data_IF_665551390878
#
_entry.id   IF_665551390878
#
_cell.length_a   1.000
_cell.length_b   1.000
_cell.length_c   1.000
_cell.angle_alpha   90.00
_cell.angle_beta   90.00
_cell.angle_gamma   90.00
#
_symmetry.space_group_name_H-M   'P 1'
#
loop_
_entity.id
_entity.type
_entity.pdbx_description
1 polymer ?
#
# COMPACT_ATOMS: atom_id res chain seq x y z
N UNK A 1 12.90 -30.35 -13.46
CA UNK A 1 13.98 -29.61 -13.23
C UNK A 1 14.03 -28.43 -14.28
N UNK A 2 14.46 -28.39 -15.19
CA UNK A 2 14.75 -27.41 -15.75
C UNK A 2 13.39 -25.60 -15.69
N UNK A 3 12.30 -26.37 -15.78
CA UNK A 3 11.38 -25.06 -15.64
C UNK A 3 11.75 -24.63 -14.17
N UNK A 4 11.83 -25.25 -12.76
CA UNK A 4 11.47 -24.81 -11.85
C UNK A 4 13.28 -23.96 -11.35
N UNK A 5 14.34 -24.30 -12.23
CA UNK A 5 15.31 -23.63 -11.96
C UNK A 5 15.11 -22.02 -12.78
N UNK A 6 14.75 -22.17 -13.97
CA UNK A 6 13.93 -21.00 -14.50
C UNK A 6 13.02 -20.17 -13.65
N UNK A 7 12.04 -20.36 -13.25
CA UNK A 7 10.90 -19.53 -11.86
C UNK A 7 12.10 -19.13 -10.78
N UNK A 8 13.15 -20.25 -10.10
CA UNK A 8 13.65 -19.50 -9.09
C UNK A 8 14.66 -18.24 -9.96
N UNK A 9 14.96 -18.25 -10.71
CA UNK A 9 15.61 -17.35 -11.27
C UNK A 9 14.74 -16.29 -11.54
N UNK A 10 13.95 -15.84 -12.24
CA UNK A 10 13.25 -15.09 -12.10
C UNK A 10 12.34 -14.46 -11.02
N UNK A 11 12.20 -15.30 -9.76
CA UNK A 11 11.46 -14.93 -8.93
C UNK A 11 12.62 -13.67 -8.07
N UNK A 12 14.67 -14.47 -7.70
CA UNK A 12 15.23 -13.60 -7.55
C UNK A 12 15.66 -11.97 -8.46
N UNK A 13 15.72 -12.40 -9.76
CA UNK A 13 15.92 -11.24 -10.52
C UNK A 13 14.60 -10.03 -10.02
N UNK A 14 12.94 -10.46 -9.98
CA UNK A 14 12.12 -9.88 -9.69
C UNK A 14 12.10 -9.28 -8.33
N UNK A 15 12.48 -10.19 -7.29
CA UNK A 15 12.75 -9.53 -6.07
C UNK A 15 14.02 -8.44 -5.83
N UNK A 16 15.01 -8.95 -7.08
CA UNK A 16 16.46 -7.39 -6.85
C UNK A 16 15.63 -6.24 -7.02
N UNK A 17 15.25 -6.32 -8.21
CA UNK A 17 14.47 -5.62 -9.10
C UNK A 17 14.03 -4.72 -7.91
N UNK A 18 12.92 -5.42 -7.46
CA UNK A 18 11.63 -4.35 -5.83
C UNK A 18 12.74 -4.07 -4.95
N UNK A 19 13.70 -4.59 -4.46
CA UNK A 19 14.60 -3.99 -3.61
C UNK A 19 15.38 -2.32 -4.13
N UNK A 20 15.86 -2.43 -5.50
CA UNK A 20 16.81 -1.62 -5.72
C UNK A 20 15.43 -0.10 -5.87
N UNK A 21 14.50 -0.58 -6.43
CA UNK A 21 13.66 0.39 -6.51
C UNK A 21 13.19 0.71 -5.20
N UNK A 22 13.03 0.20 -4.04
CA UNK A 22 12.35 0.23 -2.48
C UNK A 22 13.54 1.34 -1.92
N UNK A 23 15.02 1.13 -1.84
CA UNK A 23 16.17 1.79 -1.73
C UNK A 23 16.35 3.41 -2.44
N UNK A 24 16.00 3.13 -3.87
CA UNK A 24 15.97 4.51 -4.78
C UNK A 24 14.93 5.45 -4.07
N UNK A 25 13.20 4.89 -3.19
CA UNK A 25 12.40 5.83 -3.08
C UNK A 25 12.08 6.29 -2.25
N UNK A 26 13.06 5.64 -1.14
CA UNK A 26 13.07 5.95 0.50
C UNK A 26 14.14 6.77 -0.02
N UNK A 27 15.39 6.71 -0.40
CA UNK A 27 16.10 7.81 -0.73
C UNK A 27 14.91 9.25 -1.29
N UNK A 28 15.01 9.40 -2.37
CA UNK A 28 14.06 10.28 -3.36
C UNK A 28 12.96 10.79 -2.05
N UNK A 29 12.16 9.87 -1.41
CA UNK A 29 11.18 10.73 -0.92
C UNK A 29 11.58 11.50 0.52
N UNK A 30 12.83 11.11 1.49
CA UNK A 30 13.72 11.70 2.18
C UNK A 30 13.80 12.68 2.07
N UNK A 31 14.90 12.82 0.81
CA UNK A 31 15.29 13.81 0.52
C UNK A 31 14.30 14.89 -0.28
N UNK A 32 13.11 14.69 -0.76
CA UNK A 32 12.40 15.28 -1.53
C UNK A 32 11.08 16.58 -0.77
N UNK A 33 10.83 15.70 0.63
CA UNK A 33 9.92 16.00 1.32
C UNK A 33 10.22 17.09 2.10
N UNK A 34 12.13 17.36 2.87
CA UNK A 34 12.76 18.19 3.03
C UNK A 34 12.57 19.21 2.28
N UNK A 35 13.39 19.31 0.92
CA UNK A 35 13.10 20.44 0.07
C UNK A 35 11.52 20.77 -0.36
N UNK A 36 10.35 20.08 -0.48
CA UNK A 36 9.21 20.62 -0.47
C UNK A 36 8.94 21.70 0.79
N UNK A 37 9.17 20.67 2.04
CA UNK A 37 8.61 21.89 2.98
C UNK A 37 9.90 23.11 3.05
N UNK A 38 10.46 23.43 2.79
CA UNK A 38 11.58 24.49 2.79
C UNK A 38 10.75 25.46 1.76
N UNK A 39 10.78 24.99 0.92
CA UNK A 39 10.07 25.93 -0.62
C UNK A 39 8.47 26.30 -0.47
N UNK A 40 7.64 25.43 0.45
CA UNK A 40 6.66 26.23 0.49
C UNK A 40 6.21 26.82 1.63
N UNK A 41 7.07 26.46 2.85
CA UNK A 41 6.70 27.04 4.32
C UNK A 41 5.92 26.02 4.88
N UNK A 42 5.86 26.33 6.16
CA UNK A 42 5.08 25.09 7.02
C UNK A 42 3.84 25.37 6.93
N UNK A 43 3.54 26.44 6.78
CA UNK A 43 1.40 27.35 6.23
C UNK A 43 1.20 25.99 5.10
N UNK A 44 1.81 26.29 4.14
CA UNK A 44 1.23 25.67 2.60
C UNK A 44 1.32 24.52 2.71
N UNK A 45 2.86 23.95 3.53
CA UNK A 45 2.83 22.51 3.35
C UNK A 45 2.10 21.98 4.23
N UNK A 46 1.34 22.06 5.38
CA UNK A 46 0.79 21.94 6.23
C UNK A 46 -1.09 21.70 5.88
N UNK A 47 -1.39 22.71 4.83
CA UNK A 47 -2.61 22.96 4.11
C UNK A 47 -2.74 21.55 3.15
N UNK A 48 -1.70 21.83 2.11
CA UNK A 48 -1.70 20.18 1.43
C UNK A 48 -1.47 18.85 2.27
N UNK A 49 -1.12 18.86 3.44
CA UNK A 49 -0.65 17.45 3.83
C UNK A 49 -2.48 17.13 4.86
N UNK A 50 -3.16 18.61 5.12
CA UNK A 50 -4.33 18.05 5.48
C UNK A 50 -5.64 18.14 4.87
N UNK A 51 -5.76 19.12 3.52
CA UNK A 51 -6.53 18.44 2.39
C UNK A 51 -5.81 16.91 1.70
N UNK A 52 -4.86 16.88 1.61
CA UNK A 52 -4.45 15.39 1.31
C UNK A 52 -4.78 14.49 1.84
N UNK A 53 -4.81 14.42 2.92
CA UNK A 53 -5.39 13.48 3.94
C UNK A 53 -6.58 13.23 3.75
N UNK A 54 -7.84 13.45 3.40
CA UNK A 54 -8.56 13.20 2.97
C UNK A 54 -9.18 12.37 1.56
N UNK A 55 -8.19 12.58 0.72
CA UNK A 55 -7.83 11.68 -0.53
C UNK A 55 -7.30 10.38 -0.13
N UNK A 56 -6.61 10.34 0.48
CA UNK A 56 -5.30 9.72 1.34
C UNK A 56 -6.18 8.37 2.11
N UNK A 57 -7.10 9.03 3.00
CA UNK A 57 -8.03 8.35 3.67
C UNK A 57 -8.66 7.36 2.63
N UNK A 58 -8.99 8.02 1.25
CA UNK A 58 -10.27 7.12 0.44
C UNK A 58 -9.10 6.49 -0.76
N UNK A 59 -7.74 6.28 -0.38
CA UNK A 59 -6.38 5.65 -0.77
C UNK A 59 -6.65 4.14 -0.34
N UNK A 60 -7.08 3.82 0.67
CA UNK A 60 -7.21 2.40 1.09
C UNK A 60 -7.88 1.32 0.22
N UNK A 61 -8.77 1.61 -0.99
CA UNK A 61 -9.87 1.60 -1.11
C UNK A 61 -8.83 0.86 -3.03
N UNK A 62 -7.88 1.41 -2.91
CA UNK A 62 -6.99 1.15 -3.75
C UNK A 62 -6.00 -0.36 -3.83
N UNK A 63 -5.37 -0.08 -2.48
CA UNK A 63 -4.57 -1.23 -2.03
C UNK A 63 -5.59 -2.59 -2.02
N UNK A 64 -7.02 -2.74 -1.24
CA UNK A 64 -7.37 -3.86 -1.58
C UNK A 64 -8.10 -4.67 -2.50
N UNK A 65 -8.69 -3.14 -3.63
CA UNK A 65 -8.43 -3.50 -5.22
C UNK A 65 -7.12 -4.16 -6.31
N UNK A 66 -6.03 -3.83 -5.87
CA UNK A 66 -5.18 -4.08 -6.21
C UNK A 66 -5.12 -5.37 -6.38
N UNK A 67 -4.90 -5.71 -4.52
CA UNK A 67 -4.90 -7.42 -4.70
C UNK A 67 -5.51 -8.08 -4.96
N UNK A 68 -7.16 -7.90 -5.47
CA UNK A 68 -8.44 -8.49 -5.58
C UNK A 68 -7.96 -8.74 -7.13
N UNK A 69 -7.25 -7.57 -7.84
CA UNK A 69 -7.02 -7.27 -9.30
C UNK A 69 -5.65 -8.02 -9.70
N UNK A 70 -5.10 -8.23 -8.72
CA UNK A 70 -3.37 -9.15 -9.18
C UNK A 70 -3.93 -10.65 -9.37
N UNK A 71 -5.36 -10.84 -8.03
CA UNK A 71 -5.40 -12.29 -7.77
C UNK A 71 -6.07 -12.75 -9.27
N UNK A 72 -6.82 -11.86 -9.04
CA UNK A 72 -7.82 -12.66 -10.40
C UNK A 72 -7.49 -12.63 -11.86
N UNK A 73 -6.23 -11.49 -12.30
CA UNK A 73 -5.10 -11.93 -13.84
C UNK A 73 -4.61 -13.31 -13.70
N UNK A 74 -3.63 -13.02 -11.95
CA UNK A 74 -2.83 -14.26 -12.21
C UNK A 74 -3.22 -15.68 -12.00
N UNK A 75 -4.78 -15.30 -11.62
CA UNK A 75 -5.37 -16.96 -11.67
C UNK A 75 -6.16 -17.24 -13.30
N UNK A 76 -6.55 -16.44 -13.68
CA UNK A 76 -7.00 -16.45 -15.41
C UNK A 76 -5.44 -16.86 -16.02
N UNK A 77 -4.19 -16.22 -16.05
CA UNK A 77 -3.21 -16.22 -16.37
C UNK A 77 -2.60 -17.92 -16.33
N UNK A 78 -3.04 -18.82 -15.34
CA UNK A 78 -2.69 -20.15 -14.51
C UNK A 78 -3.54 -21.02 -15.14
N UNK A 79 -4.56 -20.83 -15.76
CA UNK A 79 -5.58 -21.67 -16.70
C UNK A 79 -5.17 -21.97 -17.96
N UNK A 80 -4.10 -20.97 -18.53
CA UNK A 80 -3.72 -20.30 -20.56
C UNK A 80 -4.76 -20.31 -21.04
N UNK A 81 -5.58 -19.78 -20.35
CA UNK A 81 -7.04 -19.35 -21.32
C UNK A 81 -7.19 -17.72 -21.96
N UNK A 82 -6.24 -17.59 -23.08
CA UNK A 82 -6.21 -15.87 -23.47
C UNK A 82 -7.61 -15.48 -23.56
N UNK A 83 -8.74 -15.90 -23.91
CA UNK A 83 -10.01 -15.27 -23.74
C UNK A 83 -10.27 -15.29 -22.57
N UNK A 84 -10.95 -16.02 -21.10
CA UNK A 84 -11.20 -15.77 -20.48
C UNK A 84 -10.23 -14.58 -19.63
N UNK A 85 -8.58 -14.37 -19.68
CA UNK A 85 -7.26 -13.34 -19.36
C UNK A 85 -8.30 -12.06 -19.49
N UNK A 86 -8.30 -12.21 -21.23
CA UNK A 86 -8.97 -10.66 -21.96
C UNK A 86 -10.34 -10.35 -21.11
N UNK A 87 -11.38 -11.17 -21.02
CA UNK A 87 -12.40 -11.31 -20.32
C UNK A 87 -12.38 -10.64 -18.95
N UNK A 88 -11.31 -11.15 -18.10
CA UNK A 88 -11.24 -10.79 -16.51
C UNK A 88 -10.59 -9.62 -16.64
N UNK A 89 -9.55 -8.99 -17.71
CA UNK A 89 -9.05 -8.05 -17.64
C UNK A 89 -9.94 -6.40 -18.10
N UNK A 90 -10.66 -6.61 -18.82
CA UNK A 90 -11.96 -5.62 -19.42
C UNK A 90 -12.83 -5.75 -17.52
N UNK A 91 -13.04 -6.77 -17.41
CA UNK A 91 -14.04 -6.75 -16.01
C UNK A 91 -13.72 -5.88 -15.19
N UNK A 92 -12.54 -6.06 -14.60
CA UNK A 92 -11.60 -5.34 -14.09
C UNK A 92 -11.61 -3.98 -14.46
N UNK A 93 -11.11 -3.45 -15.54
CA UNK A 93 -11.59 -2.09 -15.91
C UNK A 93 -12.70 -1.32 -15.46
N UNK A 94 -13.95 -1.92 -15.65
CA UNK A 94 -15.19 -1.67 -15.45
C UNK A 94 -15.86 -1.29 -14.24
N UNK A 95 -14.59 -2.25 -13.66
CA UNK A 95 -15.11 -2.48 -11.84
C UNK A 95 -14.15 -1.02 -11.10
N UNK A 96 -13.25 -0.87 -11.85
CA UNK A 96 -12.29 0.09 -11.41
C UNK A 96 -13.11 1.30 -11.81
N UNK A 97 -13.53 1.51 -13.01
CA UNK A 97 -14.01 2.90 -13.65
C UNK A 97 -15.74 2.45 -12.67
N UNK A 98 -16.63 2.31 -11.86
CA UNK A 98 -17.45 1.91 -11.21
C UNK A 98 -16.77 2.64 -9.86
N UNK A 99 -15.93 1.72 -8.91
CA UNK A 99 -15.33 2.53 -8.16
C UNK A 99 -14.58 4.51 -8.07
N UNK A 100 -13.86 4.35 -9.33
CA UNK A 100 -13.57 5.65 -9.55
C UNK A 100 -14.13 7.00 -9.42
N UNK A 101 -15.74 6.37 -10.30
CA UNK A 101 -16.87 7.13 -10.20
C UNK A 101 -17.29 7.28 -8.84
N UNK A 102 -17.70 6.35 -7.81
CA UNK A 102 -17.92 6.19 -6.31
C UNK A 102 -17.15 7.26 -5.67
N UNK A 103 -15.92 6.85 -5.85
CA UNK A 103 -15.08 7.68 -5.25
C UNK A 103 -14.79 9.32 -5.30
N UNK A 104 -15.37 9.93 -6.54
CA UNK A 104 -15.27 11.05 -7.33
C UNK A 104 -16.31 11.59 -6.71
N UNK A 105 -17.52 11.17 -6.62
CA UNK A 105 -19.06 11.30 -5.96
C UNK A 105 -19.35 11.53 -4.74
N UNK A 106 -18.11 10.60 -3.81
CA UNK A 106 -17.77 10.39 -2.36
C UNK A 106 -17.17 11.98 -2.05
N UNK A 107 -16.08 12.04 -2.42
CA UNK A 107 -14.78 13.18 -2.07
C UNK A 107 -15.31 14.54 -2.64
N UNK A 108 -15.98 14.54 -3.57
CA UNK A 108 -16.30 15.90 -4.02
C UNK A 108 -17.57 16.08 -3.04
N UNK A 109 -18.50 15.04 -2.56
CA UNK A 109 -19.57 15.95 -1.75
C UNK A 109 -19.05 15.94 0.19
N UNK A 110 -18.07 14.73 0.46
CA UNK A 110 -17.43 15.22 1.51
C UNK A 110 -16.59 16.49 1.87
N UNK A 111 -15.31 15.83 0.64
CA UNK A 111 -14.27 16.83 0.83
C UNK A 111 -14.31 18.64 0.60
N UNK A 112 -15.52 19.07 -0.20
CA UNK A 112 -16.18 20.11 -0.50
C UNK A 112 -16.51 20.56 0.85
N UNK A 113 -17.61 20.15 1.28
CA UNK A 113 -18.44 20.42 2.40
C UNK A 113 -16.88 20.43 3.58
N UNK A 114 -16.43 19.48 3.77
CA UNK A 114 -15.33 19.56 4.67
C UNK A 114 -14.65 20.66 4.66
N UNK A 115 -13.56 21.15 3.36
CA UNK A 115 -13.06 22.46 3.15
C UNK A 115 -13.65 23.76 3.33
N UNK A 116 -15.29 23.86 2.99
CA UNK A 116 -15.91 25.12 3.35
C UNK A 116 -16.66 25.54 4.96
N UNK A 117 -16.13 24.14 5.55
CA UNK A 117 -16.64 23.80 7.03
C UNK A 117 -16.19 23.75 8.03
N UNK A 118 -15.07 23.24 7.85
CA UNK A 118 -14.01 22.57 8.94
C UNK A 118 -13.07 23.07 9.08
N UNK A 119 -12.87 23.50 7.47
CA UNK A 119 -10.84 23.93 7.21
C UNK A 119 -10.79 25.14 8.09
N UNK A 120 -9.70 24.83 8.95
CA UNK A 120 -9.57 26.43 9.84
C UNK A 120 -7.79 26.64 8.83
N UNK A 121 -8.23 27.72 7.81
CA UNK A 121 -7.10 28.20 6.88
C UNK A 121 -7.50 29.71 7.00
N UNK A 122 -6.21 30.44 7.01
CA UNK A 122 -6.80 31.68 6.52
C UNK A 122 -7.66 31.82 4.80
N UNK A 123 -8.68 32.72 4.65
CA UNK A 123 -9.57 33.14 3.68
C UNK A 123 -9.14 33.11 2.42
N UNK A 124 -7.99 34.08 2.20
CA UNK A 124 -7.08 33.76 0.99
C UNK A 124 -6.59 32.65 -0.01
N UNK A 125 -6.66 31.72 1.18
CA UNK A 125 -5.97 29.99 1.01
C UNK A 125 -7.07 29.37 0.76
N UNK A 126 -8.05 29.47 0.73
CA UNK A 126 -9.53 28.94 0.19
C UNK A 126 -9.77 28.21 -0.93
N UNK A 127 -9.47 29.26 -1.85
CA UNK A 127 -8.86 28.62 -3.74
C UNK A 127 -8.30 27.71 -3.47
N UNK A 128 -6.72 28.12 -2.50
CA UNK A 128 -5.78 27.41 -3.25
C UNK A 128 -5.93 25.69 -2.61
N UNK A 129 -6.60 25.73 -1.21
CA UNK A 129 -7.27 24.23 -0.44
C UNK A 129 -8.03 24.12 -1.96
N UNK A 130 -9.33 24.65 -2.68
CA UNK A 130 -9.93 23.85 -3.56
C UNK A 130 -9.29 23.50 -4.37
N UNK A 131 -8.14 23.67 -5.44
CA UNK A 131 -7.39 23.68 -6.20
C UNK A 131 -6.46 22.47 -6.14
N UNK A 132 -5.91 22.52 -4.56
CA UNK A 132 -5.03 21.05 -4.56
C UNK A 132 -5.92 20.05 -3.86
N UNK A 133 -7.16 20.38 -3.52
CA UNK A 133 -8.19 18.87 -3.32
C UNK A 133 -8.24 18.64 -4.64
N UNK A 134 -8.93 19.40 -5.41
CA UNK A 134 -9.03 18.48 -6.92
C UNK A 134 -7.98 17.96 -7.53
N UNK A 135 -6.70 18.39 -7.63
CA UNK A 135 -5.54 17.87 -7.82
C UNK A 135 -5.58 16.45 -7.32
N UNK A 136 -5.32 16.53 -6.16
CA UNK A 136 -5.00 15.46 -5.25
C UNK A 136 -6.25 14.25 -5.80
N UNK A 137 -7.71 14.55 -5.97
CA UNK A 137 -8.22 13.43 -5.94
C UNK A 137 -8.11 13.10 -7.43
N UNK A 138 -7.86 14.38 -8.87
CA UNK A 138 -7.75 13.44 -9.97
C UNK A 138 -6.30 12.52 -9.62
N UNK A 139 -5.09 12.63 -8.85
CA UNK A 139 -4.58 11.72 -8.87
C UNK A 139 -4.56 10.24 -7.76
N UNK A 140 -5.29 10.30 -7.50
CA UNK A 140 -6.14 9.31 -6.95
C UNK A 140 -7.21 8.28 -7.94
N UNK A 141 -7.73 9.26 -8.88
CA UNK A 141 -9.09 8.63 -9.94
C UNK A 141 -7.71 7.90 -11.03
N UNK A 142 -6.86 8.58 -10.88
CA UNK A 142 -6.13 8.22 -12.22
C UNK A 142 -5.00 7.18 -11.50
N UNK A 143 -4.60 6.58 -10.41
CA UNK A 143 -4.05 5.83 -9.50
C UNK A 143 -5.46 4.68 -9.80
N UNK A 144 -6.46 5.01 -9.63
CA UNK A 144 -7.71 3.69 -9.34
C UNK A 144 -7.91 3.49 -10.55
N UNK A 145 -7.73 3.95 -11.89
CA UNK A 145 -8.37 3.44 -13.13
C UNK A 145 -6.79 2.46 -13.94
N UNK A 146 -6.02 2.89 -13.15
CA UNK A 146 -4.85 1.98 -13.58
C UNK A 146 -4.42 1.02 -13.27
N UNK A 147 -5.00 0.47 -11.54
CA UNK A 147 -4.67 -0.59 -10.88
C UNK A 147 -5.11 -1.68 -11.82
N UNK A 148 -5.58 -1.63 -12.91
CA UNK A 148 -6.00 -3.04 -14.13
C UNK A 148 -4.36 -3.80 -14.64
N UNK A 149 -3.62 -2.43 -15.07
CA UNK A 149 -2.78 -2.42 -15.72
C UNK A 149 -1.28 -2.64 -14.57
N UNK A 150 -1.16 -2.63 -13.75
CA UNK A 150 0.13 -2.45 -12.92
C UNK A 150 -0.33 -4.25 -12.49
N UNK A 151 -1.93 -4.29 -12.18
CA UNK A 151 -2.10 -5.52 -12.01
C UNK A 151 -1.40 -6.84 -12.89
N UNK A 152 -1.88 -6.38 -14.19
CA UNK A 152 -1.00 -7.07 -15.31
C UNK A 152 0.16 -7.28 -15.45
N UNK A 153 1.02 -5.96 -14.62
CA UNK A 153 2.51 -5.91 -14.74
C UNK A 153 2.83 -7.33 -13.78
N UNK A 154 2.41 -7.10 -12.73
CA UNK A 154 2.71 -8.00 -11.87
C UNK A 154 2.24 -9.66 -11.97
N UNK A 155 1.12 -9.61 -12.33
CA UNK A 155 0.80 -11.50 -13.40
C UNK A 155 1.56 -11.75 -14.16
N UNK A 156 1.98 -10.86 -14.55
CA UNK A 156 2.76 -11.58 -15.93
C UNK A 156 4.58 -11.36 -15.41
N UNK A 157 4.57 -11.17 -14.01
CA UNK A 157 5.56 -10.97 -13.79
C UNK A 157 7.21 -10.24 -14.40
N UNK A 158 6.01 -8.94 -14.82
CA UNK A 158 7.33 -7.95 -14.98
C UNK A 158 7.51 -6.82 -14.43
N UNK A 159 7.64 -7.22 -13.31
CA UNK A 159 9.10 -6.72 -11.67
C UNK A 159 9.73 -5.78 -12.28
N UNK A 160 10.64 -5.70 -13.55
CA UNK A 160 11.62 -4.81 -14.10
C UNK A 160 10.95 -3.58 -14.13
N UNK A 161 9.84 -3.61 -15.26
CA UNK A 161 8.96 -2.11 -15.95
C UNK A 161 8.45 -1.97 -15.24
N UNK A 162 7.74 -2.68 -13.90
CA UNK A 162 7.12 -1.97 -12.83
C UNK A 162 8.20 -0.94 -12.15
N UNK A 163 9.10 -1.78 -11.84
CA UNK A 163 10.39 -0.88 -10.98
C UNK A 163 10.32 0.14 -11.65
N UNK A 164 11.03 0.01 -12.65
CA UNK A 164 11.52 1.35 -13.93
C UNK A 164 10.29 2.65 -13.71
N UNK A 165 9.55 2.02 -13.86
CA UNK A 165 8.20 3.05 -14.08
C UNK A 165 8.01 3.99 -12.89
N UNK A 166 8.18 3.17 -11.43
CA UNK A 166 8.14 3.45 -10.00
C UNK A 166 9.21 4.88 -9.97
N UNK A 167 10.40 4.01 -10.34
CA UNK A 167 11.87 5.04 -10.30
C UNK A 167 11.65 5.95 -10.47
N UNK A 168 10.78 6.11 -12.01
CA UNK A 168 10.90 7.51 -13.06
C UNK A 168 9.84 8.07 -12.39
N UNK A 169 8.55 7.89 -11.77
CA UNK A 169 7.75 8.61 -10.64
C UNK A 169 8.63 9.60 -9.44
N UNK A 170 9.15 8.43 -8.98
CA UNK A 170 9.89 9.47 -8.09
C UNK A 170 11.12 10.12 -8.55
N UNK A 171 11.93 9.73 -9.31
CA UNK A 171 13.05 11.52 -10.10
C UNK A 171 12.25 12.40 -10.27
N UNK A 172 10.72 12.09 -11.48
CA UNK A 172 10.08 12.95 -11.55
C UNK A 172 9.46 14.14 -10.48
N UNK A 173 9.60 13.50 -9.18
CA UNK A 173 8.79 14.20 -7.84
C UNK A 173 10.41 14.94 -7.52
N UNK A 174 11.45 14.34 -7.31
CA UNK A 174 12.39 14.89 -7.24
C UNK A 174 12.35 15.94 -8.15
N UNK A 175 12.67 15.95 -9.42
CA UNK A 175 12.77 17.12 -10.41
C UNK A 175 11.90 17.94 -9.71
N UNK A 176 10.59 18.14 -9.70
CA UNK A 176 9.62 19.41 -9.22
C UNK A 176 9.70 20.05 -7.75
N UNK A 177 10.75 19.02 -7.15
CA UNK A 177 10.77 19.15 -5.49
C UNK A 177 12.28 20.72 -5.69
N UNK A 178 12.99 20.32 -6.87
CA UNK A 178 14.31 21.23 -7.24
C UNK A 178 13.53 22.36 -8.13
N UNK A 179 12.74 22.30 -8.81
CA UNK A 179 12.29 23.43 -9.50
C UNK A 179 11.65 24.26 -8.60
N UNK A 180 10.67 23.64 -7.62
CA UNK A 180 9.61 24.25 -6.94
C UNK A 180 10.26 26.14 -6.38
N UNK A 181 11.04 25.74 -5.72
CA UNK A 181 11.79 27.06 -5.13
C UNK A 181 11.58 27.82 -6.22
N UNK A 182 12.18 27.69 -6.73
CA UNK A 182 12.57 29.00 -8.17
C UNK A 182 11.26 29.44 -9.04
N UNK A 183 10.15 28.75 -8.80
CA UNK A 183 9.18 29.55 -8.95
C UNK A 183 8.78 30.73 -8.69
N UNK A 184 8.04 31.47 -9.48
CA UNK A 184 7.58 33.11 -9.70
C UNK A 184 6.01 33.37 -8.96
N UNK A 185 4.97 31.95 -9.46
CA UNK A 185 3.43 31.58 -8.80
C UNK A 185 3.62 31.51 -7.62
N UNK A 186 1.87 31.30 -7.04
CA UNK A 186 1.44 30.55 -6.17
C UNK A 186 2.31 29.06 -5.69
N UNK A 187 2.98 28.96 -5.18
CA UNK A 187 3.89 27.54 -4.96
C UNK A 187 2.99 26.49 -5.04
N UNK A 188 2.08 26.38 -3.95
CA UNK A 188 1.07 25.66 -3.59
C UNK A 188 0.74 24.87 -4.76
N UNK A 189 -0.06 26.11 -5.65
CA UNK A 189 -1.31 25.58 -7.02
C UNK A 189 -0.20 24.67 -7.78
N UNK A 190 1.02 25.66 -7.89
CA UNK A 190 1.98 24.55 -9.06
C UNK A 190 2.61 23.62 -8.39
N UNK A 191 2.89 23.29 -7.20
CA UNK A 191 3.18 21.85 -6.82
C UNK A 191 2.15 21.05 -6.97
N UNK A 192 0.84 21.29 -6.77
CA UNK A 192 -0.37 20.64 -6.52
C UNK A 192 -0.64 20.00 -8.48
N UNK A 193 -0.65 20.69 -9.12
CA UNK A 193 -0.72 20.58 -11.06
C UNK A 193 0.85 20.01 -11.10
N UNK A 194 1.87 19.89 -11.07
CA UNK A 194 2.94 19.68 -11.06
C UNK A 194 2.83 18.06 -10.25
N UNK A 195 2.42 17.74 -9.21
CA UNK A 195 2.64 16.16 -8.28
C UNK A 195 1.30 15.39 -9.00
N UNK A 196 0.03 16.27 -9.63
CA UNK A 196 -0.90 15.37 -10.76
C UNK A 196 0.27 14.74 -11.84
N UNK A 197 0.64 16.14 -12.52
CA UNK A 197 1.57 15.26 -13.63
C UNK A 197 2.61 14.16 -13.46
N UNK A 198 3.16 14.32 -12.13
CA UNK A 198 4.04 13.03 -12.16
C UNK A 198 3.26 11.89 -11.61
N UNK A 199 1.72 12.07 -11.26
CA UNK A 199 1.39 10.67 -11.06
C UNK A 199 0.65 10.29 -12.34
N UNK A 200 0.28 11.44 -13.36
CA UNK A 200 -0.52 11.15 -14.37
C UNK A 200 0.40 10.21 -15.68
N UNK A 201 1.69 10.92 -15.84
CA UNK A 201 2.65 10.21 -16.96
C UNK A 201 3.12 8.77 -16.76
N UNK A 202 3.11 8.90 -15.59
CA UNK A 202 3.83 6.83 -15.34
C UNK A 202 2.59 6.24 -15.20
N UNK A 203 1.19 6.61 -14.87
CA UNK A 203 -0.22 5.71 -15.04
C UNK A 203 -0.49 5.84 -16.78
N UNK A 204 0.48 5.97 -17.75
CA UNK A 204 0.03 6.50 -18.85
C UNK A 204 0.92 5.19 -19.46
N UNK A 205 2.48 5.36 -18.83
CA UNK A 205 3.03 4.65 -18.94
C UNK A 205 2.99 3.09 -18.83
N UNK A 206 2.53 2.85 -17.76
CA UNK A 206 1.66 1.64 -17.72
C UNK A 206 0.70 0.81 -18.63
N UNK A 207 -0.35 2.23 -18.74
CA UNK A 207 -1.32 1.44 -19.55
C UNK A 207 -1.38 1.04 -21.47
N UNK A 208 0.28 2.24 -21.71
CA UNK A 208 1.00 2.25 -22.75
C UNK A 208 1.60 0.61 -22.91
N UNK A 209 2.82 0.30 -21.56
CA UNK A 209 3.42 -0.53 -22.00
C UNK A 209 2.17 -1.98 -21.75
N UNK A 210 1.37 -2.03 -21.00
CA UNK A 210 0.14 -3.02 -20.90
C UNK A 210 -0.09 -3.51 -22.07
N UNK A 211 -0.73 -2.20 -22.86
CA UNK A 211 -1.11 -2.87 -24.01
C UNK A 211 -0.40 -3.34 -25.12
N UNK A 212 0.93 -2.81 -25.13
CA UNK A 212 1.69 -3.17 -26.26
C UNK A 212 2.03 -4.77 -26.37
N UNK A 213 2.80 -4.87 -24.54
CA UNK A 213 3.24 -6.06 -24.41
C UNK A 213 2.37 -7.17 -24.25
N UNK A 214 0.97 -7.29 -23.48
CA UNK A 214 -0.06 -7.63 -23.22
C UNK A 214 -0.86 -7.90 -23.94
N UNK A 215 -1.79 -9.04 -24.60
CA UNK A 215 -2.54 -8.73 -25.82
C UNK A 215 -4.17 -8.95 -24.70
N UNK A 216 -3.65 -9.65 -23.84
CA UNK A 216 -5.23 -9.50 -22.42
C UNK A 216 -5.86 -8.33 -22.15
N UNK A 217 -4.58 -7.23 -22.31
CA UNK A 217 -4.29 -5.73 -22.13
C UNK A 217 -5.54 -5.08 -22.88
N UNK A 218 -5.80 -5.22 -24.23
CA UNK A 218 -6.59 -4.92 -25.17
C UNK A 218 -7.92 -4.74 -24.66
N UNK A 219 -8.50 -3.47 -24.93
CA UNK A 219 -9.89 -3.27 -24.01
C UNK A 219 -10.88 -3.50 -25.71
N UNK A 220 -11.68 -4.56 -25.37
CA UNK A 220 -12.70 -5.59 -25.84
C UNK A 220 -13.65 -5.16 -24.98
N UNK A 221 -15.23 -5.42 -25.99
CA UNK A 221 -16.44 -5.66 -25.36
C UNK A 221 -16.66 -7.06 -24.64
N UNK A 222 -15.73 -7.72 -24.26
CA UNK A 222 -15.77 -8.99 -23.23
C UNK A 222 -15.45 -9.17 -21.91
N UNK A 223 -17.05 -8.53 -21.80
CA UNK A 223 -16.64 -8.35 -20.16
C UNK A 223 -18.06 -9.32 -20.18
N UNK A 224 -17.58 -9.93 -18.50
CA UNK A 224 -18.93 -11.06 -18.13
C UNK A 224 -19.48 -10.26 -16.99
N UNK A 225 -20.98 -9.79 -16.87
CA UNK A 225 -21.65 -9.55 -15.72
C UNK A 225 -21.67 -10.37 -14.19
N UNK A 226 -21.24 -11.58 -14.62
CA UNK A 226 -20.98 -12.34 -13.31
C UNK A 226 -19.71 -12.68 -12.71
N UNK A 227 -18.56 -12.47 -13.77
CA UNK A 227 -17.44 -11.48 -12.91
C UNK A 227 -17.06 -10.51 -12.72
N UNK A 228 -17.76 -9.29 -12.80
CA UNK A 228 -17.97 -8.03 -12.34
C UNK A 228 -18.38 -8.24 -10.90
N UNK A 229 -19.90 -9.04 -10.74
CA UNK A 229 -19.83 -9.39 -9.15
C UNK A 229 -19.06 -10.14 -8.28
N UNK A 230 -18.64 -10.91 -9.08
CA UNK A 230 -17.61 -11.80 -8.54
C UNK A 230 -16.77 -10.62 -7.80
N UNK A 231 -15.93 -10.11 -8.69
CA UNK A 231 -14.72 -9.27 -8.19
C UNK A 231 -15.26 -8.23 -6.99
N UNK A 232 -16.28 -7.98 -7.21
CA UNK A 232 -17.38 -6.40 -6.32
C UNK A 232 -17.11 -7.49 -4.76
N UNK A 233 -17.91 -8.87 -5.15
CA UNK A 233 -17.88 -9.39 -3.93
C UNK A 233 -16.79 -10.02 -3.02
N UNK A 234 -15.61 -10.41 -4.08
CA UNK A 234 -14.27 -10.71 -3.55
C UNK A 234 -13.53 -9.32 -2.45
N UNK A 235 -13.47 -8.00 -3.50
CA UNK A 235 -12.90 -6.94 -2.93
C UNK A 235 -14.09 -6.46 -1.91
N UNK A 236 -14.88 -6.87 -1.40
CA UNK A 236 -15.82 -6.38 -0.50
C UNK A 236 -14.89 -6.73 0.61
N UNK A 237 -15.02 -8.14 0.64
CA UNK A 237 -14.74 -8.66 1.62
C UNK A 237 -13.17 -8.60 2.51
N UNK A 238 -12.54 -8.64 1.17
CA UNK A 238 -10.41 -7.84 1.33
C UNK A 238 -10.88 -6.64 2.26
N UNK A 239 -12.31 -5.43 1.61
CA UNK A 239 -12.09 -4.23 2.14
C UNK A 239 -12.50 -4.08 3.65
N UNK A 240 -13.70 -5.98 3.70
CA UNK A 240 -13.65 -5.97 5.07
C UNK A 240 -12.69 -6.03 6.22
N UNK A 241 -11.80 -6.71 5.62
CA UNK A 241 -10.92 -7.01 6.41
C UNK A 241 -9.40 -6.18 6.44
N UNK A 242 -9.70 -5.30 5.73
CA UNK A 242 -8.60 -3.93 5.81
C UNK A 242 -9.31 -2.62 6.35
N UNK A 243 -10.50 -2.66 6.62
CA UNK A 243 -10.74 -1.89 7.46
C UNK A 243 -10.95 -2.15 8.90
N UNK A 244 -10.90 -3.41 9.34
CA UNK A 244 -10.97 -3.64 10.72
C UNK A 244 -9.28 -3.58 11.07
N UNK A 245 -8.63 -4.08 10.50
CA UNK A 245 -7.38 -3.36 10.75
C UNK A 245 -6.91 -2.21 10.82
N UNK A 246 -7.01 -1.50 10.41
CA UNK A 246 -7.24 0.50 10.28
C UNK A 246 -8.13 0.13 11.50
N UNK A 247 -9.32 0.35 12.13
CA UNK A 247 -9.68 0.35 13.04
C UNK A 247 -9.12 0.11 13.97
N UNK A 248 -8.90 -1.08 14.39
CA UNK A 248 -8.17 -1.38 15.26
C UNK A 248 -6.68 -0.31 15.88
N UNK A 249 -5.80 -0.42 14.66
CA UNK A 249 -4.96 0.48 14.87
C UNK A 249 -4.92 1.97 14.87
N UNK A 250 -6.04 2.64 14.46
CA UNK A 250 -6.32 3.87 14.90
C UNK A 250 -6.81 3.97 16.26
N UNK A 251 -8.16 2.68 16.44
CA UNK A 251 -8.86 2.63 17.90
C UNK A 251 -7.67 2.34 19.24
N UNK A 252 -6.69 1.47 19.31
CA UNK A 252 -5.27 1.36 20.10
C UNK A 252 -4.78 2.91 20.47
N UNK A 253 -4.78 3.81 19.18
CA UNK A 253 -4.04 5.07 19.25
C UNK A 253 -5.08 5.48 20.47
N UNK A 254 -6.40 5.75 20.28
CA UNK A 254 -6.79 6.42 21.04
C UNK A 254 -6.96 5.87 22.35
N UNK A 255 -7.30 4.69 22.74
CA UNK A 255 -6.82 4.04 23.51
C UNK A 255 -6.01 4.32 24.79
N UNK A 256 -4.44 3.88 23.89
CA UNK A 256 -3.33 4.38 24.68
C UNK A 256 -2.95 5.97 24.95
N UNK A 257 -3.56 6.24 24.12
CA UNK A 257 -3.98 8.05 24.50
C UNK A 257 -4.73 8.56 25.57
N UNK A 258 -5.68 7.85 25.85
CA UNK A 258 -6.68 7.98 27.37
C UNK A 258 -5.90 7.46 28.40
N UNK A 259 -5.23 6.67 28.10
CA UNK A 259 -4.56 6.16 29.89
C UNK A 259 -3.00 6.51 29.76
N UNK A 260 -2.23 6.81 28.66
CA UNK A 260 -0.87 7.49 29.07
C UNK A 260 -0.64 8.70 28.14
N UNK A 261 -1.55 9.25 27.35
CA UNK A 261 -1.57 10.80 26.47
C UNK A 261 -0.55 10.20 25.44
N UNK A 262 0.27 11.53 25.04
CA UNK A 262 0.56 12.47 23.74
C UNK A 262 1.94 11.20 23.31
N UNK A 263 2.74 11.52 24.82
CA UNK A 263 4.21 10.69 24.66
C UNK A 263 4.02 8.89 24.00
N UNK A 264 3.19 8.04 24.81
CA UNK A 264 2.98 6.78 24.16
C UNK A 264 2.45 6.94 22.60
N UNK A 265 1.81 7.61 22.13
CA UNK A 265 1.26 7.64 20.59
C UNK A 265 2.18 8.15 19.76
N UNK A 266 3.38 8.92 20.10
CA UNK A 266 4.81 9.49 19.87
C UNK A 266 5.33 8.57 20.05
N UNK A 267 5.79 7.77 20.99
CA UNK A 267 6.52 6.40 21.00
C UNK A 267 5.85 5.38 20.10
N UNK A 268 4.89 4.97 19.76
CA UNK A 268 4.08 4.05 18.67
C UNK A 268 4.14 4.24 17.60
N UNK A 269 3.74 5.69 16.94
CA UNK A 269 4.32 5.93 15.79
C UNK A 269 5.56 5.89 15.48
N UNK A 270 6.49 6.23 16.40
CA UNK A 270 7.96 5.73 15.74
C UNK A 270 7.67 4.37 15.32
N UNK A 271 7.82 3.34 16.66
CA UNK A 271 7.74 2.04 16.56
C UNK A 271 7.38 1.19 15.10
N UNK A 272 6.04 1.81 14.54
CA UNK A 272 5.35 1.39 13.52
C UNK A 272 5.90 1.72 12.14
N UNK A 273 6.91 2.84 12.16
CA UNK A 273 7.42 3.24 11.41
C UNK A 273 8.78 2.67 11.24
N UNK A 274 8.82 2.16 12.24
CA UNK A 274 10.85 1.72 12.01
C UNK A 274 9.65 -0.06 11.33
N UNK A 275 9.18 -0.28 12.63
CA UNK A 275 8.68 -2.23 11.63
C UNK A 275 7.84 -1.47 10.09
N UNK A 276 7.17 -0.73 9.90
CA UNK A 276 7.37 -0.95 8.22
C UNK A 276 8.28 -0.69 7.35
N UNK A 277 9.57 0.00 7.76
CA UNK A 277 10.50 0.19 6.90
C UNK A 277 11.12 -1.35 7.23
N UNK A 278 11.09 -1.99 7.96
CA UNK A 278 11.88 -3.42 7.65
C UNK A 278 10.41 -4.57 7.63
N UNK A 279 9.62 -3.98 7.40
CA UNK A 279 9.03 -5.17 6.93
C UNK A 279 8.83 -4.79 5.38
N UNK A 280 9.17 -3.85 4.71
CA UNK A 280 8.97 -3.70 3.55
C UNK A 280 9.87 -4.74 2.45
N UNK A 281 10.91 -4.91 3.32
CA UNK A 281 11.61 -5.70 2.62
C UNK A 281 10.96 -7.50 2.59
N UNK A 282 10.38 -7.92 3.43
CA UNK A 282 9.72 -9.02 3.37
C UNK A 282 8.65 -8.96 2.40
N UNK A 283 7.66 -7.97 2.48
CA UNK A 283 6.99 -7.13 1.81
C UNK A 283 7.01 -7.20 0.16
N UNK A 284 8.36 -6.82 -0.30
CA UNK A 284 8.71 -6.88 -1.62
C UNK A 284 9.09 -8.34 -2.08
N UNK A 285 9.32 -9.18 -1.51
CA UNK A 285 10.16 -10.46 -1.18
C UNK A 285 8.44 -11.02 -1.73
N UNK A 286 7.67 -11.33 -0.74
CA UNK A 286 6.59 -12.01 -1.27
C UNK A 286 5.78 -11.53 -2.65
N UNK A 287 5.72 -9.92 -2.38
CA UNK A 287 5.52 -9.51 -4.10
C UNK A 287 5.61 -10.21 -4.84
N UNK A 288 6.73 -10.24 -5.30
CA UNK A 288 7.61 -11.76 -6.30
C UNK A 288 6.77 -12.89 -6.32
N UNK A 289 6.47 -13.61 -5.32
CA UNK A 289 6.02 -14.95 -5.00
C UNK A 289 4.38 -15.33 -5.27
N UNK A 290 3.81 -14.13 -4.97
CA UNK A 290 2.16 -13.88 -4.89
C UNK A 290 1.79 -14.52 -6.59
N UNK A 291 2.08 -13.89 -7.39
CA UNK A 291 1.75 -14.49 -8.64
C UNK A 291 1.76 -16.05 -9.26
N UNK A 292 2.64 -16.82 -8.58
CA UNK A 292 3.29 -17.97 -8.58
C UNK A 292 2.30 -18.99 -7.90
N UNK A 293 2.05 -18.40 -6.52
CA UNK A 293 1.19 -18.91 -5.71
C UNK A 293 -0.08 -19.09 -5.90
N UNK A 294 -0.89 -18.19 -6.62
CA UNK A 294 -2.04 -18.09 -7.32
C UNK A 294 -1.86 -18.86 -8.80
N UNK A 295 -0.81 -18.79 -9.64
CA UNK A 295 -1.04 -19.39 -11.15
C UNK A 295 -1.02 -21.02 -10.77
N UNK A 296 0.39 -21.26 -9.86
CA UNK A 296 -0.07 -22.87 -9.36
C UNK A 296 -1.24 -23.54 -9.02
N UNK A 297 -2.07 -22.74 -8.33
CA UNK A 297 -3.28 -23.12 -8.03
C UNK A 297 -4.30 -23.17 -8.86
N UNK A 298 -3.96 -22.09 -9.55
CA UNK A 298 -4.96 -22.30 -11.27
C UNK A 298 -4.86 -23.40 -11.85
N UNK A 299 -3.57 -23.95 -11.60
CA UNK A 299 -3.15 -24.87 -12.96
C UNK A 299 -3.20 -26.10 -12.34
N UNK A 300 -3.95 -25.98 -10.91
CA UNK A 300 -3.72 -27.24 -9.91
C UNK A 300 -3.22 -28.19 -9.74
N UNK A 301 -1.72 -27.41 -9.62
CA UNK A 301 -0.39 -27.92 -9.24
C UNK A 301 -0.24 -27.81 -7.68
N UNK A 302 -1.06 -28.55 -6.91
CA UNK A 302 -0.94 -27.77 -5.56
C UNK A 302 0.38 -28.50 -4.84
N UNK A 303 1.08 -29.01 -5.22
CA UNK A 303 2.36 -29.71 -4.75
C UNK A 303 3.19 -28.43 -4.46
N UNK A 304 3.40 -28.14 -5.25
CA UNK A 304 4.00 -26.55 -6.20
C UNK A 304 3.86 -25.35 -6.01
N UNK A 305 2.57 -25.32 -5.55
CA UNK A 305 1.54 -24.02 -4.30
C UNK A 305 2.68 -24.39 -3.10
N UNK A 306 2.58 -25.55 -2.31
CA UNK A 306 2.87 -25.33 -1.20
C UNK A 306 3.91 -25.15 -1.00
N UNK A 307 5.27 -25.65 -1.63
CA UNK A 307 6.39 -25.61 -1.50
C UNK A 307 6.87 -23.92 -1.64
N UNK A 308 6.28 -23.03 -2.92
CA UNK A 308 6.30 -21.99 -2.61
C UNK A 308 5.97 -20.98 -1.30
N UNK A 309 4.43 -21.53 -0.79
CA UNK A 309 4.02 -20.93 0.24
C UNK A 309 4.81 -21.33 1.53
N UNK A 310 5.90 -22.44 2.05
CA UNK A 310 6.37 -22.90 3.04
C UNK A 310 7.56 -22.35 2.78
N UNK A 311 8.53 -22.54 1.37
CA UNK A 311 9.79 -21.82 1.10
C UNK A 311 9.97 -19.93 1.56
N UNK A 312 8.63 -19.62 0.36
CA UNK A 312 8.15 -18.12 0.87
C UNK A 312 7.86 -17.48 2.41
N UNK A 313 7.34 -18.44 3.52
CA UNK A 313 7.33 -18.28 4.63
C UNK A 313 8.28 -18.39 5.78
N UNK A 314 9.40 -18.87 5.01
CA UNK A 314 10.65 -19.69 5.92
C UNK A 314 11.79 -18.82 5.50
N UNK A 315 11.25 -18.21 3.88
CA UNK A 315 12.28 -16.98 3.55
C UNK A 315 12.31 -16.02 4.35
N UNK A 316 10.75 -15.58 4.04
CA UNK A 316 10.24 -14.21 4.50
C UNK A 316 10.77 -14.24 5.91
N UNK A 317 10.52 -14.97 7.29
CA UNK A 317 10.86 -15.27 8.10
C UNK A 317 12.93 -14.65 8.24
N UNK A 318 13.05 -15.52 7.89
CA UNK A 318 14.94 -15.27 8.14
C UNK A 318 15.21 -13.95 7.48
N UNK A 319 14.66 -13.45 6.50
CA UNK A 319 15.08 -12.16 5.81
C UNK A 319 14.83 -11.14 6.95
N UNK A 320 13.54 -11.22 7.59
CA UNK A 320 13.46 -10.14 8.63
C UNK A 320 13.86 -10.53 9.91
N UNK A 321 14.23 -11.57 10.52
CA UNK A 321 15.23 -12.51 11.48
C UNK A 321 16.32 -11.47 11.29
N UNK A 322 17.18 -11.22 10.12
CA UNK A 322 18.48 -11.16 9.77
C UNK A 322 18.33 -9.70 10.05
N UNK A 323 17.18 -8.81 9.71
CA UNK A 323 17.18 -7.22 9.82
C UNK A 323 16.93 -7.06 11.29
N UNK A 324 16.12 -7.98 11.62
CA UNK A 324 15.21 -7.05 13.28
C UNK A 324 16.38 -7.71 14.45
N UNK A 325 17.03 -8.45 14.21
CA UNK A 325 17.92 -8.84 15.68
C UNK A 325 19.06 -8.02 15.35
N UNK A 326 19.54 -7.32 14.49
CA UNK A 326 20.70 -6.25 15.14
C UNK A 326 20.07 -5.24 15.45
N UNK A 327 18.39 -4.65 15.14
CA UNK A 327 18.35 -3.63 14.90
C UNK A 327 17.83 -3.94 16.83
N UNK A 328 16.85 -4.85 16.92
CA UNK A 328 16.61 -5.14 18.44
C UNK A 328 17.49 -4.71 19.30
N UNK A 329 18.70 -5.93 18.85
CA UNK A 329 19.93 -5.14 19.63
C UNK A 329 20.42 -3.91 20.08
N UNK A 330 20.71 -3.47 19.30
CA UNK A 330 21.41 -1.35 18.80
C UNK A 330 19.95 -0.91 18.98
N UNK A 331 18.57 -1.34 19.60
CA UNK A 331 17.49 0.06 19.58
C UNK A 331 17.80 1.15 19.88
N UNK A 332 18.22 1.63 21.20
CA UNK A 332 18.95 2.08 21.53
C UNK A 332 19.57 3.29 20.98
N UNK A 333 20.85 2.72 20.84
CA UNK A 333 22.06 3.78 20.20
C UNK A 333 21.56 4.24 18.92
N UNK A 334 20.66 2.96 17.68
CA UNK A 334 19.78 3.26 16.09
C UNK A 334 19.27 4.49 16.75
N UNK A 335 17.89 4.83 17.64
CA UNK A 335 17.13 5.76 18.33
C UNK A 335 17.76 7.24 18.54
N UNK A 336 18.77 6.92 19.37
CA UNK A 336 19.50 8.45 19.54
C UNK A 336 20.09 9.11 18.35
N UNK A 337 20.67 8.02 17.55
CA UNK A 337 21.89 7.84 15.91
C UNK A 337 20.35 8.48 15.30
N UNK A 338 19.08 8.27 15.33
CA UNK A 338 18.51 8.93 14.43
C UNK A 338 16.85 10.04 15.07
N UNK A 339 16.79 9.98 16.01
CA UNK A 339 15.84 11.36 16.50
C UNK A 339 17.01 11.57 18.08
N UNK A 340 16.84 12.97 17.71
CA UNK A 340 17.39 14.13 18.60
C UNK A 340 16.69 13.76 20.32
N UNK A 341 15.43 13.81 20.24
CA UNK A 341 14.85 13.09 21.44
C UNK A 341 14.69 11.67 21.54
N UNK A 342 14.60 10.65 22.45
CA UNK A 342 13.94 9.05 22.31
C UNK A 342 12.63 9.27 23.24
N UNK A 343 11.33 9.44 22.98
CA UNK A 343 10.66 9.24 23.66
C UNK A 343 10.57 8.41 24.74
N UNK A 344 9.91 7.99 25.64
CA UNK A 344 9.69 7.56 26.77
C UNK A 344 8.79 6.23 26.21
N UNK A 345 9.13 4.65 26.34
CA UNK A 345 8.44 3.62 25.47
C UNK A 345 9.36 3.18 23.80
N UNK A 346 9.91 4.28 23.71
CA UNK A 346 9.90 3.90 22.52
C UNK A 346 10.76 2.62 21.83
N UNK A 347 11.60 2.39 22.38
CA UNK A 347 12.65 1.38 22.23
C UNK A 347 12.01 -0.16 22.28
N UNK A 348 11.29 -0.05 23.52
CA UNK A 348 10.44 -1.51 23.94
C UNK A 348 9.18 -1.53 22.67
N UNK A 349 8.45 -0.70 22.52
CA UNK A 349 7.52 -0.37 21.68
C UNK A 349 8.19 -1.16 20.50
N UNK A 350 8.85 -1.07 19.77
CA UNK A 350 9.83 -0.77 18.57
C UNK A 350 9.92 -2.70 18.60
N UNK A 351 11.04 -2.82 19.32
CA UNK A 351 10.61 -4.89 19.89
C UNK A 351 9.95 -5.54 19.85
N UNK A 352 9.09 -5.09 20.38
CA UNK A 352 7.42 -5.60 20.46
C UNK A 352 6.77 -5.65 19.35
N UNK A 353 6.93 -4.67 18.24
CA UNK A 353 6.47 -4.20 16.81
C UNK A 353 7.27 -5.21 16.02
N UNK A 354 8.24 -5.33 16.11
CA UNK A 354 9.26 -6.18 15.19
C UNK A 354 9.20 -8.00 15.87
N UNK A 355 8.67 -8.13 17.04
CA UNK A 355 8.60 -9.70 17.34
C UNK A 355 7.12 -9.57 16.57
N UNK A 356 6.49 -9.35 16.65
CA UNK A 356 5.08 -8.97 15.88
C UNK A 356 4.81 -9.18 14.74
N UNK A 357 5.97 -8.58 13.77
CA UNK A 357 6.09 -8.73 12.34
C UNK A 357 7.29 -9.72 12.10
N UNK A 358 7.99 -10.44 12.89
CA UNK A 358 8.53 -11.93 13.18
C UNK A 358 7.22 -12.97 12.47
N UNK A 359 6.55 -13.20 13.54
CA UNK A 359 5.15 -13.58 13.60
C UNK A 359 4.49 -13.41 12.34
N UNK A 360 3.77 -12.07 11.78
CA UNK A 360 3.25 -12.02 10.83
C UNK A 360 3.99 -12.59 9.80
N UNK A 361 5.30 -12.63 9.33
CA UNK A 361 5.83 -12.77 8.26
C UNK A 361 5.32 -15.00 7.61
N UNK A 362 5.31 -15.13 9.17
CA UNK A 362 4.88 -16.60 8.78
C UNK A 362 3.64 -16.70 7.72
N UNK A 363 2.53 -16.02 8.22
CA UNK A 363 1.31 -16.15 8.16
C UNK A 363 1.52 -15.57 6.14
N UNK A 364 2.04 -14.45 5.84
CA UNK A 364 1.94 -13.46 4.69
C UNK A 364 1.63 -14.48 3.53
N UNK A 365 2.20 -15.23 2.99
CA UNK A 365 2.56 -16.24 1.83
C UNK A 365 1.27 -17.83 2.01
N UNK A 366 0.59 -17.92 3.36
CA UNK A 366 -0.32 -18.62 3.68
C UNK A 366 -1.55 -17.85 2.96
N UNK A 367 -1.27 -16.69 3.43
CA UNK A 367 -2.72 -15.70 3.53
C UNK A 367 -3.15 -15.46 1.81
N UNK A 368 -2.17 -16.12 0.72
CA UNK A 368 -1.78 -15.42 -0.44
C UNK A 368 -2.82 -16.99 -0.83
N UNK A 369 -2.07 -17.67 0.05
CA UNK A 369 -2.87 -19.29 -0.78
C UNK A 369 -4.31 -19.30 -0.31
N UNK A 370 -4.75 -18.75 0.90
CA UNK A 370 -6.08 -18.67 0.93
C UNK A 370 -6.73 -17.81 0.23
N UNK A 371 -6.29 -16.89 -0.96
CA UNK A 371 -6.93 -15.91 -1.53
C UNK A 371 -6.94 -16.29 -2.86
N UNK A 372 -5.94 -17.71 -2.99
CA UNK A 372 -6.28 -17.83 -4.34
C UNK A 372 -7.03 -19.07 -4.75
N UNK A 373 -7.78 -19.24 -3.59
CA UNK A 373 -9.17 -20.01 -3.65
C UNK A 373 -10.21 -19.67 -3.79
N UNK A 374 -10.37 -17.89 -3.74
CA UNK A 374 -11.94 -16.85 -4.19
C UNK A 374 -12.48 -17.09 -3.01
N UNK A 375 -12.61 -17.97 -1.77
CA UNK A 375 -13.36 -18.13 -0.60
C UNK A 375 -12.75 -17.48 0.41
N UNK A 376 -12.25 -16.30 0.16
CA UNK A 376 -11.80 -15.68 1.45
C UNK A 376 -12.83 -15.06 2.66
N UNK A 377 -14.49 -15.37 2.17
CA UNK A 377 -15.15 -14.74 3.37
C UNK A 377 -14.98 -15.49 4.85
N UNK A 378 -14.70 -17.15 4.92
CA UNK A 378 -14.24 -17.35 6.13
C UNK A 378 -12.93 -16.83 7.10
N UNK A 379 -12.22 -16.98 6.00
CA UNK A 379 -10.77 -16.01 6.78
C UNK A 379 -10.69 -14.67 7.12
N UNK A 380 -11.57 -13.80 6.28
CA UNK A 380 -11.88 -12.90 6.60
C UNK A 380 -12.77 -12.78 7.71
N UNK A 381 -13.88 -13.03 8.04
CA UNK A 381 -14.54 -13.28 8.56
C UNK A 381 -14.20 -13.48 10.51
N UNK A 382 -13.25 -14.50 10.13
CA UNK A 382 -12.66 -14.88 11.70
C UNK A 382 -11.66 -13.90 11.91
N UNK A 383 -10.72 -13.56 11.11
CA UNK A 383 -9.52 -12.79 11.40
C UNK A 383 -9.83 -11.58 11.84
N UNK A 384 -11.30 -11.03 11.26
CA UNK A 384 -12.00 -9.47 11.49
C UNK A 384 -12.38 -9.73 13.03
N UNK A 385 -12.78 -10.51 13.40
CA UNK A 385 -13.55 -11.28 14.63
C UNK A 385 -12.73 -11.11 15.86
N UNK A 386 -11.09 -11.65 15.24
CA UNK A 386 -9.97 -11.99 16.08
C UNK A 386 -9.56 -10.79 16.56
N UNK A 387 -9.46 -10.18 15.64
CA UNK A 387 -9.20 -8.46 15.49
C UNK A 387 -9.80 -7.76 16.09
N UNK A 388 -10.91 -7.68 16.30
CA UNK A 388 -11.66 -6.64 17.01
C UNK A 388 -11.87 -7.03 18.20
N UNK A 389 -11.61 -8.22 18.32
CA UNK A 389 -11.09 -8.87 20.26
C UNK A 389 -10.14 -8.56 20.93
N UNK A 390 -9.02 -7.71 19.91
CA UNK A 390 -8.08 -7.58 20.37
C UNK A 390 -8.28 -5.80 21.52
N UNK A 391 -9.15 -4.88 21.41
CA UNK A 391 -9.04 -3.57 21.16
C UNK A 391 -10.07 -4.11 23.04
N UNK A 392 -11.47 -4.49 22.97
CA UNK A 392 -11.31 -4.94 24.26
C UNK A 392 -10.61 -5.64 25.21
N UNK A 393 -9.68 -6.09 24.81
CA UNK A 393 -8.67 -6.98 25.87
C UNK A 393 -7.65 -6.24 26.37
N UNK A 394 -7.17 -4.99 25.40
CA UNK A 394 -6.32 -4.65 25.83
C UNK A 394 -6.76 -3.26 26.51
N UNK A 395 -8.07 -3.22 26.56
CA UNK A 395 -8.60 -2.40 27.79
C UNK A 395 -8.71 -2.96 28.64
N UNK A 396 -9.50 -4.39 28.85
CA UNK A 396 -9.12 -4.91 29.69
C UNK A 396 -8.27 -4.97 30.55
N UNK A 397 -6.77 -5.50 29.84
CA UNK A 397 -5.85 -5.60 30.34
C UNK A 397 -5.03 -4.20 31.37
N UNK A 398 -5.30 -3.08 30.45
CA UNK A 398 -5.15 -1.62 30.99
C UNK A 398 -5.80 -1.38 31.94
N UNK A 399 -6.96 -1.96 32.09
CA UNK A 399 -7.80 -1.50 33.55
C UNK A 399 -6.93 -1.93 34.85
N UNK A 400 -6.68 -3.45 34.47
CA UNK A 400 -5.67 -4.46 35.60
C UNK A 400 -4.24 -4.23 35.75
N UNK A 401 -3.65 -3.79 34.58
CA UNK A 401 -2.34 -3.79 35.35
C UNK A 401 -1.26 -2.26 34.90
N UNK A 402 -2.68 -1.17 34.16
CA UNK A 402 -2.47 0.05 33.78
C UNK A 402 -0.58 0.30 33.34
N UNK A 403 -0.20 -1.28 32.26
CA UNK A 403 0.88 -1.06 31.75
C UNK A 403 1.34 -0.59 30.24
N UNK A 404 1.61 0.20 29.63
CA UNK A 404 1.60 -0.11 28.25
C UNK A 404 2.12 -1.16 26.96
N UNK A 405 2.92 -2.05 27.66
CA UNK A 405 3.43 -2.74 27.25
C UNK A 405 2.45 -3.86 27.01
N UNK A 406 1.56 -4.12 27.61
CA UNK A 406 0.46 -5.49 27.86
C UNK A 406 -0.52 -5.20 26.94
N UNK A 407 -0.92 -3.48 26.23
CA UNK A 407 -2.06 -3.65 25.47
C UNK A 407 -1.43 -3.79 24.14
#
# INVERSE_FOLDING_TARGET
MQNQSSNNKRIIKNTLMLYIRMGILILVNLYTSRIILNALGAEDFGLYSVVGSVVVFLGFLNTSMAAASQRFLSFAKGKEDAEEENSVFNSLCITHAIIALAIFVIAESFGIFYINTYLNVNPSRITAAHIVFQFSLGCLLCKTLTVPYNAALISNEKMDAFALISIAEGLLQLTIAFLLPLAITDKLILYAGLMFAVVFIPQLCYRFYSYKHFPECRLRKNWKRNKIREIFVYSGWNLFGALSSVIISQGMNLVLNFYFGVVINAARGIATQVNGALASFTGNFQQSLNPQIVKTYAAKEYSQMHQYIIIGSRLSFFLLLALAVPFMYNMQDILQLWLVNVPEYTPWLCRLELTYALIGTLSGTLLIGVMATNNIKKYQLVVATINMLTMPLAILSLQIYKNPYIA
#
